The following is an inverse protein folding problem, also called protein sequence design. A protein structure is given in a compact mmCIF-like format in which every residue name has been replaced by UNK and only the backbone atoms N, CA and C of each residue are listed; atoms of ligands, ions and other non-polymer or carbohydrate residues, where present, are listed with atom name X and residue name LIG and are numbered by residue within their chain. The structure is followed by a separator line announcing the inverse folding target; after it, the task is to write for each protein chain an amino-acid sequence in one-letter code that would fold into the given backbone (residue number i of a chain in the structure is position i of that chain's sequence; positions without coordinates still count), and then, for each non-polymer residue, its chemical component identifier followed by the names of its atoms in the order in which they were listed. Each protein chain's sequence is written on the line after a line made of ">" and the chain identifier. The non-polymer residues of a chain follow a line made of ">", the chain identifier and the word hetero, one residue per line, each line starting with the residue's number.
data_IF_898830287349
#
_entry.id   IF_898830287349
#
_cell.length_a   1.000
_cell.length_b   1.000
_cell.length_c   1.000
_cell.angle_alpha   90.00
_cell.angle_beta   90.00
_cell.angle_gamma   90.00
#
_symmetry.space_group_name_H-M   'P 1'
#
loop_
_entity.id
_entity.type
_entity.pdbx_description
1 polymer ?
#
# COMPACT_ATOMS: atom_id res chain seq x y z
N UNK A 1 -51.11 2.25 29.36
CA UNK A 1 -49.59 1.77 29.12
C UNK A 1 -48.44 2.72 29.97
N UNK A 2 -47.54 2.79 30.50
CA UNK A 2 -47.17 3.69 31.35
C UNK A 2 -46.04 4.17 30.57
N UNK A 3 -46.03 5.83 30.76
CA UNK A 3 -44.69 6.74 30.32
C UNK A 3 -43.49 6.49 30.84
N UNK A 4 -43.28 5.21 31.80
CA UNK A 4 -41.91 4.20 32.52
C UNK A 4 -41.39 3.68 31.47
N UNK A 5 -42.05 3.20 31.02
CA UNK A 5 -41.84 2.22 29.60
C UNK A 5 -40.96 2.49 28.73
N UNK A 6 -41.08 3.82 28.01
CA UNK A 6 -40.42 4.53 26.79
C UNK A 6 -39.28 5.29 27.80
N UNK A 7 -38.61 5.36 28.60
CA UNK A 7 -37.23 5.64 28.81
C UNK A 7 -36.54 4.63 28.97
N UNK A 8 -36.62 3.74 29.56
CA UNK A 8 -36.06 2.39 29.32
C UNK A 8 -35.55 1.70 28.13
N UNK A 9 -36.63 1.76 27.17
CA UNK A 9 -36.49 1.45 25.71
C UNK A 9 -35.11 2.29 25.10
N UNK A 10 -35.25 3.71 25.06
CA UNK A 10 -34.42 4.93 24.44
C UNK A 10 -32.92 4.80 25.18
N UNK A 11 -32.65 4.47 26.75
CA UNK A 11 -31.41 4.62 27.10
C UNK A 11 -30.82 3.24 26.98
N UNK A 12 -31.18 2.27 26.28
CA UNK A 12 -30.02 0.90 25.66
C UNK A 12 -29.83 1.29 24.32
N UNK A 13 -30.05 2.00 23.83
CA UNK A 13 -29.96 2.30 22.17
C UNK A 13 -28.25 3.22 22.31
N UNK A 14 -27.82 3.66 23.26
CA UNK A 14 -26.57 4.43 23.32
C UNK A 14 -25.70 4.01 23.54
N UNK A 15 -25.46 2.51 24.23
CA UNK A 15 -24.42 1.54 24.74
C UNK A 15 -23.90 0.69 23.29
N UNK A 16 -23.56 0.60 22.09
CA UNK A 16 -22.82 0.46 21.55
C UNK A 16 -21.41 0.30 22.22
N UNK A 17 -21.17 0.15 23.01
CA UNK A 17 -19.85 -0.72 22.91
C UNK A 17 -18.79 -0.05 21.65
N UNK A 18 -18.28 0.92 21.30
CA UNK A 18 -16.70 0.74 21.00
C UNK A 18 -16.24 -0.02 20.51
N UNK A 19 -16.29 -1.10 19.64
CA UNK A 19 -15.52 -1.78 19.28
C UNK A 19 -13.89 -1.86 19.69
N UNK A 20 -13.09 -2.24 20.62
CA UNK A 20 -11.76 -2.24 20.86
C UNK A 20 -10.81 -1.71 19.70
N UNK A 21 -9.97 -0.84 19.81
CA UNK A 21 -9.18 -0.28 18.54
C UNK A 21 -8.55 -1.14 18.35
N UNK A 22 -8.72 -1.75 16.88
CA UNK A 22 -7.73 -3.09 16.63
C UNK A 22 -6.07 -2.88 16.74
N UNK A 23 -5.19 -3.02 16.76
CA UNK A 23 -3.77 -2.48 16.84
C UNK A 23 -3.01 -2.05 15.62
N UNK A 24 -2.94 -0.89 15.65
CA UNK A 24 -2.34 -0.02 14.01
C UNK A 24 -1.27 -1.51 13.29
N UNK A 25 -1.63 -1.75 11.86
CA UNK A 25 -0.72 -2.75 11.34
C UNK A 25 0.55 -1.90 11.29
N UNK A 26 2.15 -2.86 11.99
CA UNK A 26 3.40 -2.54 11.81
C UNK A 26 3.61 -1.90 10.80
N UNK A 27 4.12 -0.86 10.56
CA UNK A 27 5.30 -0.47 8.64
C UNK A 27 6.24 -1.27 8.13
N UNK A 28 6.69 -1.85 7.87
CA UNK A 28 7.79 -3.10 7.39
C UNK A 28 8.65 -2.26 6.49
N UNK A 29 9.76 -2.29 6.28
CA UNK A 29 10.61 -1.62 5.18
C UNK A 29 11.39 -2.83 4.55
N UNK A 30 11.02 -2.86 3.15
CA UNK A 30 12.52 -3.50 1.93
C UNK A 30 12.87 -2.50 0.98
N UNK A 31 14.03 -3.06 0.65
CA UNK A 31 14.63 -2.36 -0.25
C UNK A 31 14.35 -2.85 -2.00
N UNK A 32 13.90 -2.03 -2.71
CA UNK A 32 13.77 -2.61 -4.21
C UNK A 32 14.65 -1.55 -5.26
N UNK A 33 14.83 -2.33 -5.86
CA UNK A 33 15.79 -1.66 -7.19
C UNK A 33 14.99 -0.98 -7.52
N UNK A 34 15.33 0.35 -8.26
CA UNK A 34 14.95 1.25 -9.25
C UNK A 34 15.25 1.09 -10.12
N UNK A 35 16.75 1.17 -10.78
CA UNK A 35 17.50 1.10 -11.64
C UNK A 35 18.45 0.32 -11.52
N UNK A 36 18.25 -0.97 -12.98
CA UNK A 36 19.36 -1.66 -12.76
C UNK A 36 20.70 -1.28 -13.27
N UNK A 37 21.61 -1.60 -12.35
CA UNK A 37 23.34 -1.79 -12.66
C UNK A 37 23.35 -1.88 -13.92
N UNK A 38 24.25 -1.14 -14.98
CA UNK A 38 25.28 -1.47 -15.71
C UNK A 38 26.44 -1.02 -15.84
N UNK A 39 27.33 -1.41 -16.81
CA UNK A 39 29.05 -1.82 -16.75
C UNK A 39 29.58 0.08 -15.90
N UNK A 40 28.48 0.82 -16.42
CA UNK A 40 29.05 2.38 -16.21
C UNK A 40 27.76 3.30 -14.84
N UNK A 41 27.37 2.57 -14.73
CA UNK A 41 26.04 2.71 -13.48
C UNK A 41 25.79 1.79 -12.59
N UNK A 42 26.26 1.76 -11.13
CA UNK A 42 26.07 0.71 -10.14
C UNK A 42 24.22 1.00 -9.99
N UNK A 43 23.25 1.15 -10.75
CA UNK A 43 22.02 1.27 -10.33
C UNK A 43 21.60 2.34 -9.49
N UNK A 44 20.02 1.90 -8.80
CA UNK A 44 19.62 2.56 -7.77
C UNK A 44 18.59 1.56 -6.89
N UNK A 45 19.14 1.86 -6.03
CA UNK A 45 18.11 0.80 -5.35
C UNK A 45 17.19 1.95 -4.11
N UNK A 46 15.96 1.77 -3.63
CA UNK A 46 15.01 3.00 -2.70
C UNK A 46 14.27 2.04 -1.78
N UNK A 47 13.44 2.37 -1.16
CA UNK A 47 13.67 1.61 0.33
C UNK A 47 11.96 1.96 -0.09
N UNK A 48 11.40 0.90 0.11
CA UNK A 48 9.53 0.94 -0.19
C UNK A 48 8.84 0.50 1.47
N UNK A 49 8.31 0.44 1.73
CA UNK A 49 7.49 0.86 3.07
C UNK A 49 6.06 -0.07 2.67
N UNK A 50 5.86 -0.84 3.75
CA UNK A 50 3.98 -1.44 3.37
C UNK A 50 3.58 -2.49 5.02
N UNK A 51 2.76 -2.91 4.84
CA UNK A 51 1.79 -3.16 6.60
C UNK A 51 1.06 -4.45 5.96
N UNK A 52 1.17 -5.08 6.82
CA UNK A 52 0.35 -6.66 6.95
C UNK A 52 -0.56 -6.93 7.23
N UNK A 53 -1.91 -7.12 6.92
CA UNK A 53 -3.22 -7.12 7.67
C UNK A 53 -4.05 -7.98 7.29
N UNK A 54 -4.81 -9.14 7.96
CA UNK A 54 -5.76 -9.93 7.15
C UNK A 54 -5.14 -10.89 5.95
N UNK A 55 -4.02 -11.35 5.81
CA UNK A 55 -3.56 -11.53 4.42
C UNK A 55 -3.67 -10.81 3.43
N UNK A 56 -3.54 -9.61 3.47
CA UNK A 56 -3.69 -8.17 3.13
C UNK A 56 -2.19 -7.75 3.37
N UNK A 57 -1.66 -7.32 1.77
CA UNK A 57 -0.45 -6.04 2.09
C UNK A 57 -1.11 -5.13 1.74
N UNK A 58 -0.52 -3.84 1.90
CA UNK A 58 -1.04 -2.29 1.66
C UNK A 58 0.63 -2.17 1.52
N UNK A 59 1.00 -1.25 -0.06
CA UNK A 59 1.83 -0.33 0.37
C UNK A 59 1.69 0.85 1.15
N UNK A 60 2.68 1.65 1.92
CA UNK A 60 2.44 2.40 2.66
C UNK A 60 3.82 3.74 2.13
N UNK A 61 3.39 4.87 2.97
CA UNK A 61 4.45 5.68 3.52
C UNK A 61 5.09 5.14 4.64
N UNK A 62 6.68 5.88 4.85
CA UNK A 62 7.33 5.61 6.25
C UNK A 62 6.95 5.76 7.17
N UNK A 63 5.61 6.74 6.85
CA UNK A 63 4.77 7.01 8.22
C UNK A 63 3.52 6.07 8.31
N UNK A 64 3.42 5.10 7.04
CA UNK A 64 2.01 3.87 7.28
C UNK A 64 1.09 4.66 6.72
N UNK A 65 0.84 5.93 6.32
CA UNK A 65 -0.15 5.99 5.35
C UNK A 65 -0.27 5.27 3.88
N UNK A 66 -1.56 4.66 3.52
CA UNK A 66 -1.34 3.61 2.46
C UNK A 66 -1.36 4.27 1.25
N UNK A 67 -0.95 3.96 -0.02
CA UNK A 67 -0.19 4.17 -1.38
C UNK A 67 -1.09 2.78 -1.85
N UNK A 68 -1.94 3.01 -2.35
CA UNK A 68 -3.03 2.50 -3.33
C UNK A 68 -4.28 1.58 -2.68
N UNK A 69 -4.49 0.45 -2.92
CA UNK A 69 -5.38 -1.05 -3.17
C UNK A 69 -4.45 -1.73 -2.13
N UNK A 70 -5.40 -2.54 -1.20
CA UNK A 70 -4.77 -3.77 -0.18
C UNK A 70 -4.54 -4.66 -1.52
N UNK A 71 -3.61 -5.54 -1.65
CA UNK A 71 -3.96 -7.07 -2.30
C UNK A 71 -3.64 -8.29 -1.52
N UNK A 72 -4.52 -9.46 -1.93
CA UNK A 72 -4.06 -10.45 -1.09
C UNK A 72 -2.66 -11.04 -1.24
N UNK A 73 -2.38 -11.53 0.01
CA UNK A 73 -0.71 -12.13 -0.27
C UNK A 73 -0.78 -13.72 -1.28
N UNK A 74 -2.27 -14.23 -0.98
CA UNK A 74 -2.23 -15.59 -1.28
C UNK A 74 -0.97 -16.72 -0.84
N UNK A 75 -1.27 -16.70 0.51
CA UNK A 75 0.30 -17.59 0.96
C UNK A 75 1.61 -17.29 0.31
N UNK A 76 1.82 -16.09 -0.72
CA UNK A 76 3.11 -15.79 -0.89
C UNK A 76 3.89 -14.71 -0.03
N UNK A 77 5.63 -14.68 0.01
CA UNK A 77 6.31 -13.87 0.70
C UNK A 77 5.51 -12.16 0.37
N UNK A 78 5.31 -11.92 1.67
CA UNK A 78 4.93 -10.19 1.48
C UNK A 78 6.06 -8.86 0.81
N UNK A 79 7.11 -9.83 1.07
CA UNK A 79 8.37 -8.65 0.64
C UNK A 79 8.51 -9.09 -1.12
N UNK A 80 8.04 -9.86 -1.06
CA UNK A 80 8.23 -10.38 -2.71
C UNK A 80 7.10 -9.85 -3.43
N UNK A 81 6.10 -9.36 -3.05
CA UNK A 81 4.30 -8.64 -3.03
C UNK A 81 4.98 -7.14 -3.09
N UNK A 82 5.22 -6.71 -1.98
CA UNK A 82 5.61 -5.11 -1.86
C UNK A 82 6.64 -5.13 -2.84
N UNK A 83 7.62 -5.31 -3.45
CA UNK A 83 8.68 -5.17 -4.23
C UNK A 83 7.81 -4.94 -5.93
N UNK A 84 7.16 -5.81 -5.99
CA UNK A 84 6.60 -6.54 -7.45
C UNK A 84 5.61 -4.86 -7.20
N UNK A 85 4.71 -4.82 -6.28
CA UNK A 85 3.75 -3.67 -6.06
C UNK A 85 4.48 -2.15 -6.18
N UNK A 86 5.26 -2.00 -5.54
CA UNK A 86 6.53 -0.48 -5.70
C UNK A 86 6.64 -0.16 -7.07
N UNK A 87 7.16 -1.60 -7.99
CA UNK A 87 8.04 -1.34 -9.00
C UNK A 87 6.73 -1.02 -9.75
N UNK A 88 5.55 -1.52 -9.67
CA UNK A 88 4.49 -1.32 -10.77
C UNK A 88 3.85 0.21 -9.97
N UNK A 89 3.90 0.74 -9.02
CA UNK A 89 3.54 2.03 -8.51
C UNK A 89 4.33 3.50 -9.30
N UNK A 90 5.66 2.62 -9.47
CA UNK A 90 6.87 3.67 -9.84
C UNK A 90 6.58 3.39 -11.74
N UNK A 91 6.25 2.88 -12.48
CA UNK A 91 5.95 2.68 -13.71
C UNK A 91 4.82 3.57 -13.66
N UNK A 92 3.47 3.59 -13.18
CA UNK A 92 2.18 4.03 -12.92
C UNK A 92 2.21 5.86 -13.00
N UNK A 93 3.42 6.18 -11.75
CA UNK A 93 3.80 7.40 -12.01
C UNK A 93 4.84 8.14 -13.08
N UNK A 94 5.33 7.01 -14.08
CA UNK A 94 6.16 7.29 -15.23
C UNK A 94 5.12 7.82 -16.17
N UNK A 95 4.64 8.93 -16.06
CA UNK A 95 4.31 9.80 -17.19
C UNK A 95 3.46 8.92 -18.75
N UNK A 96 2.17 8.50 -18.75
CA UNK A 96 1.61 7.68 -19.73
C UNK A 96 1.80 8.42 -21.27
N UNK A 97 2.06 9.92 -21.01
CA UNK A 97 2.25 10.60 -22.18
C UNK A 97 3.78 11.30 -22.12
N UNK A 98 4.27 10.47 -21.78
CA UNK A 98 5.57 10.85 -22.13
C UNK A 98 6.49 10.80 -23.12
N UNK A 99 6.99 11.58 -24.12
CA UNK A 99 7.51 11.74 -25.58
C UNK A 99 8.44 10.63 -25.92
N UNK A 100 8.21 9.54 -26.51
CA UNK A 100 9.17 8.37 -26.86
C UNK A 100 10.26 8.88 -27.69
N UNK A 101 11.03 9.52 -27.28
CA UNK A 101 11.98 9.97 -28.03
C UNK A 101 12.60 8.52 -28.89
N UNK A 102 12.46 8.74 -30.52
CA UNK A 102 12.97 7.75 -30.92
C UNK A 102 14.31 7.86 -31.36
N UNK A 103 15.12 7.47 -30.65
CA UNK A 103 16.58 8.19 -31.11
C UNK A 103 16.77 7.88 -32.81
N UNK A 104 17.29 8.51 -33.49
CA UNK A 104 16.92 8.57 -35.23
C UNK A 104 17.83 7.54 -35.36
N UNK A 105 17.78 6.23 -35.80
CA UNK A 105 18.97 5.34 -36.00
C UNK A 105 18.72 5.55 -37.27
N UNK A 106 19.95 6.00 -37.82
CA UNK A 106 20.28 6.20 -39.70
C UNK A 106 20.55 4.90 -39.96
N UNK A 107 19.99 4.62 -41.02
CA UNK A 107 19.41 3.75 -41.82
C UNK A 107 19.90 3.89 -42.97
N UNK A 108 21.73 3.63 -42.98
CA UNK A 108 22.14 3.39 -43.78
C UNK A 108 22.70 2.46 -44.66
#
# INVERSE_FOLDING_TARGET
>A
MSWASKIKAHGQKQARAKAPARPKPVVQECYVTVRRPTENDPGEVAPAYFTVENDHITLTTDRGEPIGKPVALNGQDPRRIAGVLAHQKRKDGGDFNRRLEYSSGGIV
#
